data_IF_902799462218
#
_entry.id   IF_902799462218
#
_cell.length_a   1.000
_cell.length_b   1.000
_cell.length_c   1.000
_cell.angle_alpha   90.00
_cell.angle_beta   90.00
_cell.angle_gamma   90.00
#
_symmetry.space_group_name_H-M   'P 1'
#
loop_
_entity.id
_entity.type
_entity.pdbx_description
1 polymer ?
#
# COMPACT_ATOMS: atom_id res chain seq x y z
N UNK A 1 40.56 -23.95 -17.41
CA UNK A 1 40.18 -23.24 -16.44
C UNK A 1 38.72 -23.01 -17.25
N UNK A 2 37.48 -23.29 -17.05
CA UNK A 2 36.69 -23.21 -17.20
C UNK A 2 36.01 -21.45 -17.69
N UNK A 3 35.34 -21.09 -18.18
CA UNK A 3 34.61 -19.44 -18.05
C UNK A 3 33.34 -19.91 -17.69
N UNK A 4 32.94 -19.02 -16.49
CA UNK A 4 31.78 -19.03 -15.36
C UNK A 4 31.04 -18.60 -16.27
N UNK A 5 29.70 -18.85 -17.08
CA UNK A 5 28.60 -18.70 -17.99
C UNK A 5 28.21 -17.80 -16.98
N UNK A 6 28.13 -16.02 -17.27
CA UNK A 6 27.47 -15.51 -16.95
C UNK A 6 26.08 -15.52 -16.66
N UNK A 7 25.32 -15.35 -15.15
CA UNK A 7 23.89 -15.06 -14.78
C UNK A 7 23.33 -13.65 -15.67
N UNK A 8 22.70 -14.37 -16.96
CA UNK A 8 21.73 -13.30 -17.60
C UNK A 8 20.90 -12.86 -16.48
N UNK A 9 20.76 -11.68 -15.72
CA UNK A 9 19.68 -10.53 -15.31
C UNK A 9 18.51 -10.83 -15.96
N UNK A 10 17.67 -11.81 -15.83
CA UNK A 10 16.38 -12.05 -16.53
C UNK A 10 15.65 -10.78 -15.81
N UNK A 11 15.72 -9.74 -16.60
CA UNK A 11 14.77 -8.30 -16.18
C UNK A 11 13.42 -8.98 -15.61
N UNK A 12 13.08 -8.48 -14.58
CA UNK A 12 11.79 -8.67 -13.78
C UNK A 12 10.74 -8.04 -14.62
N UNK A 13 9.63 -8.82 -15.88
CA UNK A 13 8.66 -7.30 -16.23
C UNK A 13 7.72 -7.21 -15.11
N UNK A 14 7.91 -6.08 -14.87
CA UNK A 14 6.87 -5.19 -13.64
C UNK A 14 5.74 -5.15 -14.05
N UNK A 15 4.80 -6.34 -14.11
CA UNK A 15 3.18 -6.92 -14.77
C UNK A 15 3.06 -5.95 -14.15
N UNK A 16 2.17 -4.47 -14.38
CA UNK A 16 1.62 -3.30 -13.35
C UNK A 16 -0.36 -4.26 -14.11
N UNK A 17 -0.86 -4.80 -12.85
CA UNK A 17 -2.66 -4.82 -12.78
C UNK A 17 -3.91 -3.89 -13.07
N UNK A 18 -2.94 -2.64 -12.99
CA UNK A 18 -3.65 -1.72 -13.08
C UNK A 18 -4.75 -1.15 -13.99
N UNK A 19 -5.08 -0.09 -14.04
CA UNK A 19 -5.70 0.09 -15.37
C UNK A 19 -4.60 0.81 -16.23
N UNK A 20 -4.55 0.68 -17.42
CA UNK A 20 -3.93 1.63 -18.50
C UNK A 20 -4.34 3.00 -19.25
N UNK A 21 -4.03 3.92 -18.19
CA UNK A 21 -4.15 5.28 -18.45
C UNK A 21 -3.32 5.85 -19.29
N UNK A 22 -4.19 7.13 -20.32
CA UNK A 22 -3.44 8.01 -20.80
C UNK A 22 -2.26 9.08 -20.03
N UNK A 23 -1.37 9.45 -21.00
CA UNK A 23 -0.38 10.56 -19.95
C UNK A 23 -1.38 11.83 -19.50
N UNK A 24 -1.46 12.14 -18.46
CA UNK A 24 -2.27 13.09 -18.11
C UNK A 24 -3.59 13.03 -17.27
N UNK A 25 -3.84 11.87 -17.15
CA UNK A 25 -5.51 10.95 -16.81
C UNK A 25 -4.78 10.85 -15.15
N UNK A 26 -5.93 11.13 -14.54
CA UNK A 26 -5.91 11.13 -13.34
C UNK A 26 -6.83 9.38 -12.59
N UNK A 27 -6.46 8.90 -12.00
CA UNK A 27 -7.11 7.49 -11.18
C UNK A 27 -7.32 7.90 -9.87
N UNK A 28 -8.83 7.74 -9.48
CA UNK A 28 -9.33 8.12 -8.62
C UNK A 28 -9.89 6.72 -7.66
N UNK A 29 -9.28 6.78 -6.67
CA UNK A 29 -10.05 5.70 -5.73
C UNK A 29 -10.27 6.64 -4.51
N UNK A 30 -11.00 6.15 -3.55
CA UNK A 30 -11.57 6.20 -2.18
C UNK A 30 -11.13 5.84 -1.03
N UNK A 31 -10.27 6.82 -0.40
CA UNK A 31 -9.61 6.40 0.56
C UNK A 31 -10.78 6.62 2.09
N UNK A 32 -11.05 5.55 2.66
CA UNK A 32 -12.13 5.42 4.35
C UNK A 32 -11.11 5.78 5.23
N UNK A 33 -11.15 6.66 5.75
CA UNK A 33 -10.37 7.12 7.20
C UNK A 33 -11.11 6.71 8.25
N UNK A 34 -10.75 5.82 9.02
CA UNK A 34 -11.32 5.47 10.65
C UNK A 34 -10.77 5.78 11.76
N UNK A 35 -10.79 6.78 12.46
CA UNK A 35 -9.87 7.25 13.27
C UNK A 35 -10.85 6.72 14.70
N UNK A 36 -10.31 5.98 15.48
CA UNK A 36 -11.02 5.74 16.81
C UNK A 36 -9.76 5.90 18.02
N UNK A 37 -10.19 5.70 19.06
CA UNK A 37 -9.51 6.00 20.09
C UNK A 37 -8.15 4.61 20.41
N UNK A 38 -8.63 3.65 19.97
CA UNK A 38 -8.04 2.48 19.93
C UNK A 38 -7.00 2.35 18.89
N UNK A 39 -7.55 2.60 17.74
CA UNK A 39 -6.36 2.42 16.51
C UNK A 39 -6.72 3.50 15.18
N UNK A 40 -6.09 3.34 14.00
CA UNK A 40 -6.71 4.28 12.83
C UNK A 40 -6.76 3.11 11.72
N UNK A 41 -7.33 3.51 11.10
CA UNK A 41 -7.29 2.58 10.12
C UNK A 41 -7.24 3.50 8.30
N UNK A 42 -6.50 2.97 7.73
CA UNK A 42 -6.60 3.62 6.35
C UNK A 42 -6.84 2.91 5.21
N UNK A 43 -8.00 2.62 4.73
CA UNK A 43 -8.44 1.90 3.66
C UNK A 43 -8.84 2.42 2.24
N UNK A 44 -8.27 1.97 1.34
CA UNK A 44 -8.51 2.35 -0.29
C UNK A 44 -9.34 1.24 -0.77
N UNK A 45 -10.36 1.93 -1.14
CA UNK A 45 -11.07 0.97 -2.26
C UNK A 45 -11.41 1.62 -3.82
N UNK A 46 -11.98 0.94 -4.37
CA UNK A 46 -12.85 1.37 -5.92
C UNK A 46 -13.80 2.76 -5.65
N UNK A 47 -14.79 2.99 -6.49
CA UNK A 47 -15.45 4.29 -6.61
C UNK A 47 -16.52 3.63 -5.78
N UNK A 48 -16.76 1.98 -6.28
CA UNK A 48 -17.90 1.37 -5.57
C UNK A 48 -18.09 1.17 -4.80
N UNK A 49 -16.88 1.18 -4.04
CA UNK A 49 -16.91 0.31 -2.06
C UNK A 49 -16.50 -0.87 -2.21
N UNK A 50 -16.39 -1.53 -3.15
CA UNK A 50 -16.46 -3.51 -3.35
C UNK A 50 -15.50 -3.97 -2.95
N UNK A 51 -14.47 -3.61 -4.40
CA UNK A 51 -12.71 -3.74 -4.21
C UNK A 51 -12.04 -3.13 -3.17
N UNK A 52 -11.34 -3.62 -2.39
CA UNK A 52 -10.32 -2.87 -1.73
C UNK A 52 -8.98 -3.67 -2.01
N UNK A 53 -8.12 -2.10 -2.51
CA UNK A 53 -6.79 -2.01 -3.03
C UNK A 53 -6.38 -1.94 -2.11
N UNK A 54 -5.86 -0.89 -0.89
CA UNK A 54 -5.05 -1.92 0.21
C UNK A 54 -5.71 -1.06 1.26
N UNK A 55 -4.96 -1.81 2.41
CA UNK A 55 -5.51 -1.34 4.37
C UNK A 55 -4.49 -1.67 5.35
N UNK A 56 -4.38 -0.55 5.66
CA UNK A 56 -3.14 -0.71 5.98
C UNK A 56 -3.83 -0.19 8.09
N UNK A 57 -3.36 0.04 9.27
CA UNK A 57 -4.11 0.44 10.16
C UNK A 57 -2.69 0.48 11.36
N UNK A 58 -2.85 1.75 12.04
CA UNK A 58 -1.86 2.25 12.96
C UNK A 58 -1.18 0.92 13.55
N UNK A 59 -1.72 -0.15 14.49
CA UNK A 59 -1.84 -1.34 15.12
C UNK A 59 -0.84 -2.20 14.09
N UNK A 60 -0.67 -2.19 12.87
CA UNK A 60 0.37 -3.15 11.97
C UNK A 60 1.73 -2.29 11.94
N UNK A 61 1.48 -1.26 12.19
CA UNK A 61 3.07 -0.29 12.39
C UNK A 61 3.50 0.28 13.39
N UNK A 62 3.03 -0.36 14.52
CA UNK A 62 3.57 0.01 15.72
C UNK A 62 3.56 -1.37 16.46
N UNK A 63 4.47 -1.73 17.40
CA UNK A 63 4.48 -3.44 18.53
C UNK A 63 3.90 -2.76 19.88
N UNK A 64 3.15 -1.77 20.13
CA UNK A 64 2.69 -1.73 21.59
C UNK A 64 0.89 -0.85 21.57
N UNK A 65 -0.03 -1.99 21.93
CA UNK A 65 -1.23 -2.02 21.77
C UNK A 65 -1.35 -0.75 22.10
N UNK A 66 -1.35 -0.09 23.12
CA UNK A 66 -1.43 1.54 23.32
C UNK A 66 -0.79 2.82 22.76
N UNK A 67 -0.26 2.22 21.18
CA UNK A 67 0.70 3.24 20.63
C UNK A 67 -0.47 2.90 19.24
N UNK A 68 -1.18 2.00 19.06
CA UNK A 68 -1.89 1.90 17.49
C UNK A 68 -3.02 3.33 17.07
N UNK A 69 -3.77 4.17 18.04
CA UNK A 69 -4.50 5.35 18.35
C UNK A 69 -3.14 6.41 18.04
N UNK A 70 -1.87 6.47 17.71
CA UNK A 70 -0.93 7.45 17.93
C UNK A 70 -1.38 8.10 16.61
N UNK A 71 -0.95 9.42 16.65
CA UNK A 71 -0.57 10.24 15.38
C UNK A 71 0.59 9.53 14.58
N UNK A 72 1.08 9.44 15.05
CA UNK A 72 2.57 8.81 14.79
C UNK A 72 2.33 7.24 13.74
N UNK A 73 1.93 6.67 14.68
CA UNK A 73 1.46 5.50 13.83
C UNK A 73 0.61 5.50 12.75
N UNK A 74 -0.48 6.51 12.58
CA UNK A 74 -1.34 6.67 11.63
C UNK A 74 -0.58 7.53 10.65
N UNK A 75 0.53 8.58 10.84
CA UNK A 75 1.16 8.37 9.91
C UNK A 75 2.21 7.71 8.82
N UNK A 76 2.60 6.92 9.59
CA UNK A 76 3.17 5.65 8.89
C UNK A 76 2.65 4.59 8.23
N UNK A 77 1.25 4.42 8.79
CA UNK A 77 0.13 3.61 8.12
C UNK A 77 -0.41 4.18 6.59
N UNK A 78 0.04 5.42 6.49
CA UNK A 78 -0.71 6.39 5.17
C UNK A 78 0.73 6.81 4.55
N UNK A 79 1.84 6.20 4.78
CA UNK A 79 3.11 5.97 3.55
C UNK A 79 3.03 5.24 2.99
N UNK A 80 2.90 3.61 3.69
CA UNK A 80 2.66 2.00 3.42
C UNK A 80 1.62 2.30 2.20
#
# INVERSE_FOLDING_TARGET
MAPRKGKEKKEEQVISLGPQVAEGENVFGVCHIFASFNDTFVHVTDLSGKETICRVTGGMKVKADRDESSPYAAMLAAQD
#
